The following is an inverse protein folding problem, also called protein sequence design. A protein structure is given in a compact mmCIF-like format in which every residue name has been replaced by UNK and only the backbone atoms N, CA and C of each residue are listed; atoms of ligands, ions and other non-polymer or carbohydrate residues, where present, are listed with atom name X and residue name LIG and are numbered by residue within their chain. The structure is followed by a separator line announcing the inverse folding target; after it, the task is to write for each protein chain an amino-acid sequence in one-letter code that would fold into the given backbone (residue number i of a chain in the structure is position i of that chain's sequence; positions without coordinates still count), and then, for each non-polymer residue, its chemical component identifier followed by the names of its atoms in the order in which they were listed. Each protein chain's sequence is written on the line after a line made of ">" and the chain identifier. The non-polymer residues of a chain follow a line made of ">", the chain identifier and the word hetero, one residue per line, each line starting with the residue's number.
data_IF_597876320743
#
_entry.id   IF_597876320743
#
_cell.length_a   1.000
_cell.length_b   1.000
_cell.length_c   1.000
_cell.angle_alpha   90.00
_cell.angle_beta   90.00
_cell.angle_gamma   90.00
#
_symmetry.space_group_name_H-M   'P 1'
#
loop_
_entity.id
_entity.type
_entity.pdbx_description
1 polymer ?
#
# COMPACT_ATOMS: atom_id res chain seq x y z
N UNK A 1 2.04 -16.71 -10.79
CA UNK A 1 1.08 -16.33 -10.48
C UNK A 1 1.13 -14.92 -12.02
N UNK A 2 0.00 -14.55 -12.26
CA UNK A 2 0.10 -13.35 -13.42
C UNK A 2 -0.33 -11.68 -12.27
N UNK A 3 0.64 -11.22 -12.69
CA UNK A 3 0.52 -9.74 -11.63
C UNK A 3 -0.83 -9.16 -11.65
N UNK A 4 -1.48 -8.26 -10.90
CA UNK A 4 -2.42 -7.39 -10.59
C UNK A 4 -2.48 -6.20 -12.00
N UNK A 5 -1.07 -6.02 -11.84
CA UNK A 5 -0.87 -4.49 -12.74
C UNK A 5 0.21 -4.69 -13.72
N UNK A 6 0.56 -4.10 -14.91
CA UNK A 6 1.48 -4.21 -15.70
C UNK A 6 3.16 -4.22 -15.29
N UNK A 7 3.92 -4.82 -15.11
CA UNK A 7 5.44 -5.10 -14.35
C UNK A 7 6.02 -3.87 -14.50
N UNK A 8 6.58 -2.97 -14.19
CA UNK A 8 7.83 -1.77 -14.39
C UNK A 8 9.25 -2.08 -14.71
N UNK A 9 9.79 -1.49 -15.39
CA UNK A 9 10.96 -1.51 -15.25
C UNK A 9 11.85 -1.35 -13.80
N UNK A 10 12.87 -1.77 -13.57
CA UNK A 10 13.84 -1.63 -11.72
C UNK A 10 13.80 -0.46 -12.18
N UNK A 11 13.30 0.59 -11.05
CA UNK A 11 13.37 1.89 -11.14
C UNK A 11 14.72 2.63 -10.62
N UNK A 12 15.20 3.41 -10.06
CA UNK A 12 16.46 3.81 -9.43
C UNK A 12 16.30 3.38 -8.09
N UNK A 13 17.81 3.99 -7.32
CA UNK A 13 17.59 3.33 -5.75
C UNK A 13 16.93 4.48 -4.62
N UNK A 14 16.15 3.20 -3.87
CA UNK A 14 15.93 4.44 -2.83
C UNK A 14 16.30 4.12 -1.61
N UNK A 15 15.91 4.89 -0.51
CA UNK A 15 16.25 4.77 1.01
C UNK A 15 15.52 3.85 1.75
N UNK A 16 14.22 3.08 1.37
CA UNK A 16 13.51 2.59 1.68
C UNK A 16 14.24 1.53 2.17
N UNK A 17 13.68 1.55 3.80
CA UNK A 17 14.28 0.28 5.31
C UNK A 17 13.57 -1.34 4.77
N UNK A 18 12.39 -1.30 3.80
CA UNK A 18 12.17 -2.58 2.65
C UNK A 18 13.28 -3.12 2.51
N UNK A 19 14.14 -2.37 1.51
CA UNK A 19 15.30 -3.11 0.98
C UNK A 19 16.14 -3.56 2.20
N UNK A 20 16.43 -3.15 3.00
CA UNK A 20 17.48 -4.06 4.30
C UNK A 20 16.45 -5.21 4.75
N UNK A 21 15.08 -4.67 4.80
CA UNK A 21 14.64 -5.96 5.43
C UNK A 21 14.80 -7.64 4.27
N UNK A 22 14.74 -7.35 3.04
CA UNK A 22 14.78 -8.38 1.70
C UNK A 22 16.07 -8.35 2.24
N UNK A 23 17.46 -7.74 2.25
CA UNK A 23 18.91 -8.68 2.36
C UNK A 23 18.57 -9.41 3.17
N UNK A 24 18.07 -9.20 5.00
CA UNK A 24 18.14 -9.97 5.87
C UNK A 24 17.47 -11.12 6.02
N UNK A 25 16.45 -10.82 5.15
CA UNK A 25 15.09 -12.16 5.50
C UNK A 25 15.39 -12.79 3.94
N UNK A 26 15.65 -12.74 2.91
CA UNK A 26 15.72 -13.71 1.45
C UNK A 26 15.91 -14.83 1.80
N UNK A 27 16.70 -15.51 2.89
CA UNK A 27 17.43 -16.46 3.10
C UNK A 27 16.95 -17.26 4.11
N UNK A 28 16.20 -16.84 4.96
CA UNK A 28 16.11 -16.87 6.60
C UNK A 28 14.25 -17.60 6.05
N UNK A 29 13.98 -18.94 6.82
CA UNK A 29 12.21 -18.98 7.07
C UNK A 29 11.47 -17.93 7.74
N UNK A 30 10.56 -17.88 7.00
CA UNK A 30 9.75 -16.90 8.17
C UNK A 30 7.96 -17.86 8.31
N UNK A 31 8.44 -18.46 10.17
CA UNK A 31 7.49 -19.28 10.02
C UNK A 31 6.07 -19.04 10.68
N UNK A 32 5.41 -19.15 9.97
CA UNK A 32 4.14 -18.77 10.73
C UNK A 32 2.95 -20.26 11.16
N UNK A 33 1.97 -19.67 12.34
CA UNK A 33 1.04 -21.29 12.39
C UNK A 33 0.11 -21.02 11.05
N UNK A 34 -0.43 -22.66 10.92
CA UNK A 34 -1.08 -22.95 9.70
C UNK A 34 -2.37 -21.74 9.96
N UNK A 35 -2.93 -21.43 10.72
CA UNK A 35 -4.29 -20.18 10.81
C UNK A 35 -3.70 -19.07 10.21
N UNK A 36 -2.06 -18.51 10.88
CA UNK A 36 -1.77 -17.33 10.23
C UNK A 36 -1.18 -17.42 8.75
N UNK A 37 -0.73 -18.75 8.03
CA UNK A 37 -0.36 -18.74 6.94
C UNK A 37 -1.81 -19.03 5.81
N UNK A 38 -2.76 -19.22 6.41
CA UNK A 38 -3.84 -19.33 5.45
C UNK A 38 -4.32 -17.45 5.07
N UNK A 39 -5.09 -17.36 6.57
CA UNK A 39 -4.60 -15.84 6.58
C UNK A 39 -4.13 -14.76 5.88
N UNK A 40 -2.77 -14.96 5.86
CA UNK A 40 -1.89 -14.08 5.02
C UNK A 40 -2.33 -14.09 3.63
N UNK A 41 -1.95 -15.60 3.65
CA UNK A 41 -2.44 -16.37 1.70
C UNK A 41 -3.53 -15.53 1.25
N UNK A 42 -4.44 -15.24 2.21
CA UNK A 42 -5.69 -14.32 1.81
C UNK A 42 -5.52 -12.48 1.67
N UNK A 43 -4.64 -12.17 2.65
CA UNK A 43 -4.46 -10.85 2.61
C UNK A 43 -3.16 -10.02 1.79
N UNK A 44 -2.04 -11.05 1.80
CA UNK A 44 -1.41 -10.68 0.66
C UNK A 44 -1.44 -9.98 -0.53
N UNK A 45 -2.35 -11.22 -1.49
CA UNK A 45 -2.86 -10.44 -2.87
C UNK A 45 -3.58 -8.93 -2.95
N UNK A 46 -4.21 -8.87 -1.64
CA UNK A 46 -5.03 -7.74 -1.84
C UNK A 46 -4.00 -6.36 -1.48
N UNK A 47 -2.91 -6.08 -0.74
CA UNK A 47 -1.56 -5.50 -0.44
C UNK A 47 -0.53 -5.21 -1.51
N UNK A 48 -0.10 -6.88 -2.02
CA UNK A 48 0.59 -6.80 -3.71
C UNK A 48 -0.31 -6.02 -4.62
N UNK A 49 -1.64 -6.20 -4.46
CA UNK A 49 -1.93 -5.38 -5.79
C UNK A 49 -2.11 -3.98 -5.88
N UNK A 50 -2.27 -3.47 -4.39
CA UNK A 50 -1.70 -1.89 -4.14
C UNK A 50 -0.78 -1.43 -4.79
N UNK A 51 0.60 -2.44 -4.04
CA UNK A 51 2.03 -1.52 -4.44
C UNK A 51 1.94 -1.40 -5.82
N UNK A 52 1.75 -2.76 -6.39
CA UNK A 52 1.56 -2.78 -8.28
C UNK A 52 0.56 -1.53 -9.17
N UNK A 53 0.29 -1.03 -8.35
CA UNK A 53 -1.00 -0.16 -8.74
C UNK A 53 -0.32 1.20 -8.48
N UNK A 54 0.08 0.98 -7.49
CA UNK A 54 1.18 2.56 -6.87
C UNK A 54 2.21 2.55 -7.94
N UNK A 55 3.10 1.67 -8.10
CA UNK A 55 3.71 1.79 -8.95
C UNK A 55 3.63 2.57 -10.38
N UNK A 56 2.67 1.90 -10.66
CA UNK A 56 1.71 1.54 -12.32
C UNK A 56 1.63 3.35 -12.31
N UNK A 57 0.87 3.97 -11.42
CA UNK A 57 0.77 5.24 -10.92
C UNK A 57 1.49 6.51 -11.11
N UNK A 58 2.31 6.07 -10.52
CA UNK A 58 3.42 7.21 -10.26
C UNK A 58 4.57 7.12 -11.59
N UNK A 59 4.58 5.85 -12.07
CA UNK A 59 5.80 5.73 -13.28
C UNK A 59 5.00 6.45 -14.82
N UNK A 60 4.01 6.27 -14.38
CA UNK A 60 2.80 7.43 -15.55
C UNK A 60 2.99 8.92 -15.36
N UNK A 61 2.80 9.30 -14.31
CA UNK A 61 3.26 10.76 -13.61
C UNK A 61 4.65 11.25 -14.32
N UNK A 62 5.88 10.08 -13.75
CA UNK A 62 6.95 10.42 -13.82
C UNK A 62 7.06 10.59 -15.61
N UNK A 63 6.81 10.00 -16.71
CA UNK A 63 6.71 9.93 -17.93
C UNK A 63 6.28 11.43 -18.15
N UNK A 64 4.80 11.39 -17.78
CA UNK A 64 3.76 12.86 -17.83
C UNK A 64 4.94 14.01 -17.85
N UNK A 65 5.52 14.30 -16.30
CA UNK A 65 6.07 15.48 -15.86
C UNK A 65 7.25 15.92 -16.79
N UNK A 66 7.66 14.56 -17.65
CA UNK A 66 9.29 14.54 -18.51
C UNK A 66 8.50 15.54 -19.88
N UNK A 67 7.21 15.25 -20.11
CA UNK A 67 6.52 15.50 -21.52
C UNK A 67 6.18 16.94 -21.15
N UNK A 68 5.75 17.59 -19.78
CA UNK A 68 5.08 18.85 -20.06
C UNK A 68 5.60 19.74 -19.44
N UNK A 69 7.17 20.29 -19.12
CA UNK A 69 8.04 21.08 -18.52
C UNK A 69 8.08 20.75 -16.87
N UNK A 70 9.60 20.08 -16.85
CA UNK A 70 9.80 19.49 -15.75
C UNK A 70 9.92 20.03 -14.26
N UNK A 71 9.20 20.01 -13.29
CA UNK A 71 9.63 20.05 -11.85
C UNK A 71 10.43 19.19 -11.37
N UNK A 72 11.76 19.29 -11.56
CA UNK A 72 12.92 18.40 -11.49
C UNK A 72 12.69 17.63 -9.77
N UNK A 73 12.39 17.95 -8.70
CA UNK A 73 12.17 17.45 -7.40
C UNK A 73 10.92 16.83 -7.75
N UNK A 74 9.83 17.09 -8.58
CA UNK A 74 8.81 16.25 -8.11
C UNK A 74 8.93 14.67 -8.76
N UNK A 75 9.58 14.83 -10.02
CA UNK A 75 10.21 13.42 -10.67
C UNK A 75 10.77 12.79 -9.81
N UNK A 76 11.69 13.42 -9.23
CA UNK A 76 12.63 12.69 -7.95
C UNK A 76 12.07 11.63 -7.05
N UNK A 77 10.81 12.88 -6.71
CA UNK A 77 10.03 12.47 -5.61
C UNK A 77 9.08 10.98 -5.89
N UNK A 78 9.00 11.10 -7.07
CA UNK A 78 7.50 10.18 -7.80
C UNK A 78 8.53 8.67 -7.95
N UNK A 79 9.85 9.08 -8.94
CA UNK A 79 10.81 8.07 -8.81
C UNK A 79 11.34 7.19 -7.28
N UNK A 80 11.57 8.06 -6.31
CA UNK A 80 11.83 7.67 -5.51
C UNK A 80 10.37 6.59 -4.57
N UNK A 81 9.76 6.93 -4.96
CA UNK A 81 8.52 6.26 -4.48
C UNK A 81 8.01 4.97 -5.18
N UNK A 82 8.06 5.29 -6.61
CA UNK A 82 8.30 3.48 -7.43
C UNK A 82 9.28 2.75 -6.88
N UNK A 83 10.20 3.03 -6.43
CA UNK A 83 11.44 2.56 -6.25
C UNK A 83 10.95 1.96 -5.10
N UNK A 84 10.55 2.96 -3.76
CA UNK A 84 9.65 2.26 -2.18
C UNK A 84 8.90 1.09 -2.43
N UNK A 85 8.34 1.41 -3.73
CA UNK A 85 7.13 0.54 -3.89
C UNK A 85 7.29 -0.95 -4.73
N UNK A 86 8.48 -0.78 -5.12
CA UNK A 86 8.92 -1.81 -5.94
C UNK A 86 9.31 -2.78 -4.83
N UNK A 87 9.85 -2.12 -3.70
CA UNK A 87 10.80 -2.94 -2.71
C UNK A 87 9.55 -3.69 -1.52
N UNK A 88 8.70 -2.62 -1.72
CA UNK A 88 7.47 -3.52 -0.63
C UNK A 88 6.66 -4.72 -1.41
N UNK A 89 6.51 -5.08 -3.19
CA UNK A 89 5.63 -5.82 -3.81
C UNK A 89 7.01 -6.56 -3.58
N UNK A 90 8.20 -6.98 -3.22
CA UNK A 90 9.11 -7.75 -3.53
C UNK A 90 9.43 -8.66 -2.24
N UNK A 91 9.35 -7.53 -1.13
CA UNK A 91 8.95 -8.41 -0.04
C UNK A 91 7.66 -9.10 0.74
N UNK A 92 6.59 -8.47 0.02
CA UNK A 92 5.50 -9.39 0.36
C UNK A 92 4.73 -10.52 -1.01
N UNK A 93 5.79 -10.56 -2.06
CA UNK A 93 5.94 -11.57 -2.57
C UNK A 93 6.93 -12.57 -1.80
N UNK A 94 8.15 -12.52 -1.78
CA UNK A 94 8.77 -13.26 -0.27
C UNK A 94 7.91 -14.20 0.14
N UNK A 95 7.11 -13.15 1.23
CA UNK A 95 6.22 -14.41 2.11
C UNK A 95 5.06 -14.70 1.55
N UNK A 96 4.87 -14.17 0.43
CA UNK A 96 3.52 -14.91 0.06
C UNK A 96 4.09 -16.53 -0.99
N UNK A 97 5.23 -16.77 -0.83
CA UNK A 97 5.81 -17.62 -1.54
C UNK A 97 5.72 -18.62 -0.72
N UNK A 98 6.13 -18.33 0.19
CA UNK A 98 6.28 -19.69 1.71
C UNK A 98 4.57 -19.96 2.10
N UNK A 99 3.94 -19.29 1.45
CA UNK A 99 1.52 -19.45 2.04
C UNK A 99 1.50 -20.25 1.12
N UNK A 100 0.41 -20.89 1.60
CA UNK A 100 -0.64 -21.82 0.31
C UNK A 100 -1.11 -20.94 -0.45
N UNK A 101 -1.16 -21.54 -1.28
CA UNK A 101 -2.11 -20.92 -3.10
C UNK A 101 -3.40 -21.03 -2.00
N UNK A 102 -4.56 -19.73 -2.22
CA UNK A 102 -6.06 -20.01 -1.99
C UNK A 102 -6.65 -20.31 -3.06
N UNK A 103 -7.99 -21.15 -3.09
CA UNK A 103 -8.57 -21.40 -4.22
C UNK A 103 -8.90 -20.49 -5.02
N UNK A 104 -9.44 -19.21 -4.50
CA UNK A 104 -10.21 -18.17 -5.49
C UNK A 104 -9.48 -17.34 -5.35
N UNK A 105 -7.92 -17.50 -5.33
CA UNK A 105 -7.36 -16.18 -5.63
C UNK A 105 -7.70 -15.40 -6.90
N UNK A 106 -7.85 -15.85 -7.69
CA UNK A 106 -8.25 -15.21 -8.68
C UNK A 106 -9.46 -14.05 -8.50
N UNK A 107 -10.05 -14.25 -7.63
CA UNK A 107 -11.47 -13.33 -7.19
C UNK A 107 -10.86 -12.12 -6.59
N UNK A 108 -9.82 -12.89 -5.51
CA UNK A 108 -9.39 -11.72 -4.46
C UNK A 108 -8.58 -10.72 -5.73
N UNK A 109 -7.83 -11.12 -6.22
CA UNK A 109 -7.02 -10.18 -6.98
C UNK A 109 -8.29 -9.41 -8.10
N UNK A 110 -9.03 -9.85 -8.35
CA UNK A 110 -9.90 -9.06 -9.39
C UNK A 110 -10.55 -8.06 -8.18
N UNK A 111 -11.05 -8.00 -7.43
CA UNK A 111 -11.74 -7.23 -6.37
C UNK A 111 -11.01 -6.17 -5.69
N UNK A 112 -9.25 -6.26 -5.87
CA UNK A 112 -8.33 -5.08 -5.43
C UNK A 112 -8.27 -4.52 -6.77
N UNK A 113 -7.80 -5.18 -8.26
CA UNK A 113 -7.69 -4.49 -9.18
C UNK A 113 -8.81 -3.82 -9.81
N UNK A 114 -9.61 -4.05 -9.63
CA UNK A 114 -11.10 -2.83 -9.45
C UNK A 114 -10.88 -2.16 -8.87
N UNK A 115 -10.82 -1.97 -7.33
CA UNK A 115 -10.53 -1.03 -6.35
C UNK A 115 -9.47 0.10 -6.67
N UNK A 116 -8.67 -0.27 -7.15
CA UNK A 116 -7.40 0.65 -7.47
C UNK A 116 -7.58 1.46 -8.91
N UNK A 117 -7.84 0.05 -9.76
CA UNK A 117 -8.27 1.08 -10.85
C UNK A 117 -9.24 1.70 -11.01
N UNK A 118 -10.06 2.17 -10.06
CA UNK A 118 -10.91 2.78 -9.86
C UNK A 118 -10.68 4.01 -9.12
N UNK A 119 -9.63 4.21 -8.48
CA UNK A 119 -8.75 5.01 -8.08
C UNK A 119 -8.20 5.67 -9.28
N UNK A 120 -7.30 5.63 -9.98
CA UNK A 120 -6.68 6.26 -11.05
C UNK A 120 -7.19 6.57 -12.45
N UNK A 121 -8.73 6.32 -12.20
CA UNK A 121 -9.69 7.15 -13.67
C UNK A 121 -9.78 8.65 -12.78
N UNK A 122 -9.45 9.33 -11.93
CA UNK A 122 -10.08 10.69 -11.81
C UNK A 122 -9.21 11.44 -13.19
N UNK A 123 -10.08 12.56 -13.17
CA UNK A 123 -9.16 13.59 -14.04
C UNK A 123 -8.79 14.18 -13.77
N UNK A 124 -7.97 15.27 -12.39
CA UNK A 124 -7.42 16.31 -11.88
C UNK A 124 -6.52 15.34 -10.87
N UNK A 125 -5.14 16.04 -11.20
CA UNK A 125 -3.89 15.44 -10.68
C UNK A 125 -3.86 16.31 -9.13
N UNK A 126 -4.67 17.35 -8.72
CA UNK A 126 -4.37 17.71 -7.42
C UNK A 126 -5.45 16.36 -6.46
N UNK A 127 -6.77 16.16 -7.16
CA UNK A 127 -7.44 15.18 -6.03
C UNK A 127 -6.73 13.66 -6.59
N UNK A 128 -5.51 13.37 -7.23
CA UNK A 128 -5.48 12.26 -7.54
C UNK A 128 -4.20 12.27 -6.34
N UNK A 129 -3.02 12.83 -6.28
CA UNK A 129 -2.41 12.74 -4.83
C UNK A 129 -2.82 13.00 -3.60
N UNK A 130 -4.35 13.51 -3.71
CA UNK A 130 -5.29 13.90 -2.69
C UNK A 130 -5.81 12.09 -1.65
N UNK A 131 -6.16 11.41 -2.95
CA UNK A 131 -6.33 10.48 -2.88
C UNK A 131 -5.73 9.26 -2.55
N UNK A 132 -4.14 9.26 -2.86
CA UNK A 132 -3.03 8.96 -2.55
C UNK A 132 -2.44 9.02 -1.29
N UNK A 133 -2.39 10.37 -0.51
CA UNK A 133 -2.26 10.47 1.07
C UNK A 133 -3.15 10.28 1.63
N UNK A 134 -4.73 9.66 1.86
CA UNK A 134 -5.43 9.30 1.99
C UNK A 134 -5.63 7.91 2.34
N UNK A 135 -4.83 7.32 1.14
CA UNK A 135 -4.85 5.90 1.18
C UNK A 135 -3.59 5.47 1.80
N UNK A 136 -2.51 6.08 1.52
CA UNK A 136 -1.20 5.34 2.49
C UNK A 136 -1.51 6.10 4.02
N UNK A 137 -2.46 6.75 4.34
CA UNK A 137 -2.49 7.73 5.78
C UNK A 137 -3.26 6.25 6.69
N UNK A 138 -4.53 5.35 5.43
CA UNK A 138 -5.05 4.50 5.96
C UNK A 138 -3.98 3.26 5.64
N UNK A 139 -3.11 3.07 5.15
CA UNK A 139 -2.22 1.99 5.17
C UNK A 139 -1.35 1.81 6.06
N UNK A 140 -0.64 2.91 6.78
CA UNK A 140 -0.17 3.37 7.34
C UNK A 140 -0.91 2.75 8.97
N UNK A 141 -1.93 3.07 9.18
CA UNK A 141 -3.07 2.53 10.08
C UNK A 141 -3.69 1.09 10.16
N UNK A 142 -3.41 0.36 8.88
CA UNK A 142 -3.54 -0.85 8.64
C UNK A 142 -2.24 -1.92 9.16
N UNK A 143 -0.70 -0.74 8.89
CA UNK A 143 0.24 -2.02 9.30
C UNK A 143 0.74 -1.81 11.08
N UNK A 144 0.28 -0.38 11.24
CA UNK A 144 -0.12 -0.32 12.81
C UNK A 144 -0.55 -1.34 13.47
N UNK A 145 -2.23 -1.86 12.94
CA UNK A 145 -2.78 -2.40 13.19
C UNK A 145 -2.45 -4.10 13.24
N UNK A 146 -1.63 -4.39 12.09
CA UNK A 146 -1.04 -5.29 12.41
C UNK A 146 0.33 -5.80 13.02
N UNK A 147 0.86 -4.73 12.93
CA UNK A 147 2.23 -4.80 14.09
C UNK A 147 1.85 -4.97 15.66
N UNK A 148 0.54 -4.45 15.69
CA UNK A 148 -0.17 -4.94 17.21
C UNK A 148 -1.16 -6.04 17.29
N UNK A 149 -1.23 -6.87 16.09
CA UNK A 149 -1.93 -7.86 16.03
C UNK A 149 -1.31 -9.00 16.58
N UNK A 150 -1.55 -10.51 16.33
CA UNK A 150 -1.14 -11.92 17.31
C UNK A 150 0.25 -12.06 16.83
N UNK A 151 0.95 -11.61 16.25
CA UNK A 151 2.40 -12.05 15.78
C UNK A 151 3.27 -11.45 17.17
N UNK A 152 4.33 -11.84 17.12
CA UNK A 152 5.17 -11.51 18.06
C UNK A 152 6.24 -10.10 17.43
N UNK A 153 6.04 -8.95 18.21
CA UNK A 153 6.64 -7.39 17.96
C UNK A 153 7.97 -7.40 16.94
N UNK A 154 8.62 -8.76 17.26
CA UNK A 154 10.34 -9.21 16.62
C UNK A 154 9.89 -10.12 15.39
N UNK A 155 8.82 -10.55 15.51
CA UNK A 155 8.53 -11.32 14.23
C UNK A 155 8.96 -10.94 12.61
N UNK A 156 9.58 -11.68 11.56
CA UNK A 156 9.83 -10.80 10.53
C UNK A 156 8.91 -10.13 9.57
N UNK A 157 7.78 -10.62 9.56
CA UNK A 157 6.48 -9.88 8.93
C UNK A 157 6.19 -8.39 9.55
N UNK A 158 6.27 -8.54 10.80
CA UNK A 158 5.92 -7.10 11.71
C UNK A 158 7.23 -6.87 11.35
N UNK A 159 8.15 -6.45 11.43
CA UNK A 159 9.51 -5.66 11.13
C UNK A 159 9.25 -5.52 9.43
N UNK A 160 8.57 -6.39 8.87
CA UNK A 160 8.56 -5.98 7.47
C UNK A 160 7.39 -4.66 7.07
N UNK A 161 6.59 -4.93 8.36
CA UNK A 161 4.76 -3.98 7.79
C UNK A 161 5.74 -2.61 8.59
N UNK A 162 5.96 -2.47 9.75
CA UNK A 162 6.70 -1.54 10.15
C UNK A 162 7.99 -0.69 9.31
N UNK A 163 8.71 -1.55 8.37
CA UNK A 163 9.54 -0.66 7.11
C UNK A 163 8.45 -0.15 6.37
N UNK A 164 7.57 -0.52 5.63
CA UNK A 164 6.31 -0.52 4.87
C UNK A 164 5.67 0.96 5.28
N UNK A 165 5.19 1.01 6.45
CA UNK A 165 4.94 2.25 7.46
C UNK A 165 5.33 3.19 7.21
N UNK A 166 7.02 3.32 7.39
CA UNK A 166 7.62 4.39 7.23
C UNK A 166 7.91 4.97 6.09
N UNK A 167 7.59 3.98 4.85
CA UNK A 167 7.88 4.81 3.54
C UNK A 167 6.32 5.16 3.28
N UNK A 168 5.55 4.58 3.75
CA UNK A 168 4.05 4.96 3.80
C UNK A 168 3.72 6.54 4.17
N UNK A 169 4.89 6.92 5.45
CA UNK A 169 4.20 7.99 5.88
C UNK A 169 5.07 9.09 5.33
N UNK A 170 6.42 8.99 4.52
CA UNK A 170 7.16 9.78 3.74
C UNK A 170 6.00 9.89 2.40
N UNK A 171 5.63 9.25 1.74
CA UNK A 171 4.46 9.11 0.98
C UNK A 171 3.48 9.92 1.13
N UNK A 172 2.94 10.01 2.17
CA UNK A 172 1.69 10.99 2.88
C UNK A 172 1.98 12.44 2.48
N UNK A 173 3.52 12.47 3.20
CA UNK A 173 3.70 13.66 2.97
C UNK A 173 3.90 14.11 2.24
N UNK A 174 4.51 13.65 0.57
CA UNK A 174 4.97 13.89 -0.27
C UNK A 174 3.73 14.18 -1.21
N UNK A 175 3.12 13.36 -1.34
CA UNK A 175 1.39 13.37 -1.90
C UNK A 175 0.74 14.43 -1.25
N UNK A 176 0.45 14.34 -0.21
CA UNK A 176 -0.33 15.76 0.26
C UNK A 176 0.27 17.22 0.11
N UNK A 177 2.03 17.28 0.08
CA UNK A 177 1.97 18.33 -0.74
C UNK A 177 2.24 18.46 -2.61
N UNK A 178 2.60 17.45 -2.85
CA UNK A 178 2.24 17.61 -4.11
C UNK A 178 0.72 18.18 -4.44
N UNK A 179 -0.56 17.45 -3.80
CA UNK A 179 -2.12 18.01 -3.81
C UNK A 179 -2.12 19.97 -3.77
N UNK A 180 -1.63 19.98 -2.22
CA UNK A 180 -1.86 21.14 -2.10
C UNK A 180 -1.23 21.91 -3.37
N UNK A 181 0.21 21.86 -3.50
CA UNK A 181 0.71 23.02 -4.84
C UNK A 181 -0.16 22.93 -6.10
N UNK A 182 -0.60 21.59 -6.53
CA UNK A 182 -1.83 22.25 -7.33
C UNK A 182 -2.95 22.62 -7.46
N UNK A 183 -3.54 22.98 -5.81
CA UNK A 183 -4.49 23.62 -5.29
C UNK A 183 -5.43 22.54 -4.88
N UNK A 184 -5.00 21.62 -4.31
CA UNK A 184 -6.54 20.88 -4.05
C UNK A 184 -6.78 21.79 -2.22
N UNK A 185 -8.12 22.12 -2.25
CA UNK A 185 -8.51 22.68 -1.20
C UNK A 185 -8.69 21.83 -0.15
N UNK A 186 -8.53 22.44 1.04
CA UNK A 186 -8.34 22.23 2.20
C UNK A 186 -9.74 21.48 2.76
N UNK A 187 -11.13 22.23 2.47
CA UNK A 187 -11.87 21.83 2.97
C UNK A 187 -12.89 20.27 2.32
N UNK A 188 -12.30 20.04 1.27
CA UNK A 188 -12.28 18.44 0.52
C UNK A 188 -11.86 17.60 1.20
N UNK A 189 -10.39 18.01 2.06
CA UNK A 189 -9.99 16.53 2.36
C UNK A 189 -10.59 15.63 2.91
N UNK A 190 -11.36 15.90 3.91
CA UNK A 190 -12.16 14.95 5.06
C UNK A 190 -13.51 14.20 4.20
N UNK A 191 -14.32 15.21 3.70
CA UNK A 191 -15.21 14.20 2.65
C UNK A 191 -14.31 13.07 1.63
N UNK A 192 -13.63 13.09 0.96
CA UNK A 192 -12.07 12.42 0.13
C UNK A 192 -12.20 11.42 1.15
N UNK A 193 -11.06 11.82 1.75
CA UNK A 193 -10.58 10.68 3.20
C UNK A 193 -11.68 9.89 3.75
N UNK A 194 -12.75 10.29 4.13
CA UNK A 194 -14.42 9.30 4.53
C UNK A 194 -14.62 8.38 2.99
N UNK A 195 -14.66 9.16 2.16
CA UNK A 195 -14.88 8.45 0.58
C UNK A 195 -13.87 7.04 0.26
N UNK A 196 -12.61 7.49 0.41
CA UNK A 196 -11.45 6.52 0.08
C UNK A 196 -11.65 5.39 1.40
N UNK A 197 -11.94 5.91 2.82
CA UNK A 197 -11.72 5.06 3.69
C UNK A 197 -12.81 3.89 3.79
N UNK A 198 -14.23 4.65 3.56
CA UNK A 198 -15.37 3.76 3.19
C UNK A 198 -15.18 2.39 2.13
N UNK A 199 -14.69 3.08 0.69
CA UNK A 199 -14.38 2.11 -0.37
C UNK A 199 -12.60 0.88 0.01
N UNK A 200 -12.35 1.53 0.72
CA UNK A 200 -10.80 0.52 1.05
C UNK A 200 -11.31 -0.52 2.16
N UNK A 201 -12.29 -0.23 2.96
CA UNK A 201 -13.21 -0.65 4.22
C UNK A 201 -13.83 -2.20 3.16
N UNK A 202 -14.60 -1.59 2.52
CA UNK A 202 -15.19 -2.72 1.43
C UNK A 202 -14.29 -3.56 0.82
N UNK A 203 -13.09 -3.36 0.18
CA UNK A 203 -12.14 -3.88 -0.07
C UNK A 203 -12.07 -5.01 1.07
N UNK A 204 -11.14 -5.01 2.16
CA UNK A 204 -10.86 -5.27 3.16
C UNK A 204 -11.67 -6.03 3.67
N UNK A 205 -12.80 -5.61 4.36
CA UNK A 205 -13.85 -6.48 4.73
C UNK A 205 -14.03 -7.76 4.10
N UNK A 206 -13.90 -7.74 2.87
CA UNK A 206 -14.38 -8.90 1.77
C UNK A 206 -13.06 -10.29 2.40
N UNK A 207 -11.95 -10.05 3.24
CA UNK A 207 -11.21 -10.83 3.97
C UNK A 207 -11.69 -10.47 5.43
N UNK A 208 -12.64 -9.98 5.87
CA UNK A 208 -12.52 -9.70 7.51
C UNK A 208 -11.87 -10.53 8.31
N UNK A 209 -12.86 -12.07 8.39
CA UNK A 209 -12.00 -13.24 9.00
C UNK A 209 -10.60 -13.81 8.75
N UNK A 210 -9.47 -13.08 7.93
CA UNK A 210 -8.12 -13.31 7.91
C UNK A 210 -7.87 -12.46 8.90
N UNK A 211 -8.03 -10.91 8.66
CA UNK A 211 -7.76 -10.02 9.03
C UNK A 211 -7.95 -10.38 10.86
N UNK A 212 -9.02 -10.99 11.61
CA UNK A 212 -9.38 -11.21 12.43
C UNK A 212 -8.37 -12.23 13.54
N UNK A 213 -7.95 -13.42 12.32
CA UNK A 213 -7.30 -14.29 12.53
C UNK A 213 -5.55 -13.80 12.87
N UNK A 214 -5.39 -12.61 12.00
CA UNK A 214 -4.13 -12.22 12.51
C UNK A 214 -3.90 -11.00 13.74
N UNK A 215 -5.07 -10.99 14.33
CA UNK A 215 -5.57 -10.20 15.65
C UNK A 215 -5.42 -8.73 15.32
N UNK A 216 -6.15 -8.45 13.60
CA UNK A 216 -6.67 -7.27 13.08
C UNK A 216 -8.04 -7.17 13.19
N UNK A 217 -8.35 -5.99 13.96
CA UNK A 217 -10.04 -5.38 13.74
C UNK A 217 -10.21 -4.07 13.09
N UNK A 218 -10.90 -5.01 11.61
CA UNK A 218 -10.85 -3.83 10.72
C UNK A 218 -11.60 -2.30 11.22
N UNK A 219 -13.10 -3.07 12.54
CA UNK A 219 -13.62 -1.45 12.25
C UNK A 219 -13.16 -1.10 12.93
N UNK A 220 -12.03 -0.88 14.09
CA UNK A 220 -10.90 -0.03 15.02
C UNK A 220 -10.03 0.53 14.07
N UNK A 221 -10.10 0.27 12.87
CA UNK A 221 -8.85 1.19 11.94
C UNK A 221 -9.98 2.12 10.67
N UNK A 222 -11.08 1.61 10.78
CA UNK A 222 -12.10 2.43 10.24
C UNK A 222 -12.86 3.88 10.55
N UNK A 223 -12.90 3.01 12.28
CA UNK A 223 -14.10 3.86 13.18
C UNK A 223 -13.85 5.17 13.09
N UNK A 224 -14.62 6.33 12.85
CA UNK A 224 -14.50 7.52 12.45
C UNK A 224 -14.37 8.10 13.65
N UNK A 225 -13.74 7.85 14.63
CA UNK A 225 -13.63 8.48 16.45
C UNK A 225 -12.16 8.47 16.47
N UNK A 226 -12.00 9.85 15.28
CA UNK A 226 -10.49 10.89 16.23
C UNK A 226 -10.91 12.22 14.93
N UNK A 227 -11.49 13.00 14.91
CA UNK A 227 -11.30 14.03 16.42
C UNK A 227 -10.27 14.71 15.69
N UNK A 228 -10.20 15.78 14.72
CA UNK A 228 -9.59 17.10 15.04
C UNK A 228 -8.31 17.51 15.87
N UNK A 229 -7.53 17.65 15.57
CA UNK A 229 -6.24 18.30 16.48
C UNK A 229 -5.26 18.16 15.51
#
# INVERSE_FOLDING_TARGET
>A
MKPCFPSLPQSAQSHSPVKNWLVLYRQQPIDFTTEQQIALARLLPLLICGEQSSQWVFHNEVQRQRDDNPLQEAVEDFESIVADEQYHEKALELVRLTLPEPADITQIKRRSQRFFAALGLRQNFDVHFAQIACLDALVCRLMLAIEKGSLNSEHPFVLLCRAIKQDEAKHVTLSKRHALALGFEHSQWQSLKSSIADRLYTLLASERSAFETIGVELDTIFDSKEGDQ
#
